data_IF_263122685382
#
_entry.id   IF_263122685382
#
_cell.length_a   1.000
_cell.length_b   1.000
_cell.length_c   1.000
_cell.angle_alpha   90.00
_cell.angle_beta   90.00
_cell.angle_gamma   90.00
#
_symmetry.space_group_name_H-M   'P 1'
#
loop_
_entity.id
_entity.type
_entity.pdbx_description
1 polymer ?
#
# COMPACT_ATOMS: atom_id res chain seq x y z
N UNK A 1 -2.20 14.72 -0.78
CA UNK A 1 -1.51 13.38 -0.55
C UNK A 1 -0.64 12.76 -2.10
N UNK A 2 0.01 12.54 -1.99
CA UNK A 2 0.92 12.03 -3.23
C UNK A 2 1.10 11.05 -3.47
N UNK A 3 0.66 9.70 -4.14
CA UNK A 3 1.26 8.41 -4.10
C UNK A 3 2.38 8.48 -5.44
N UNK A 4 3.46 7.71 -4.83
CA UNK A 4 4.52 7.40 -5.96
C UNK A 4 5.03 6.24 -6.28
N UNK A 5 4.62 5.10 -5.60
CA UNK A 5 4.71 3.74 -6.03
C UNK A 5 3.42 2.77 -5.94
N UNK A 6 3.10 1.82 -6.74
CA UNK A 6 2.11 0.77 -6.46
C UNK A 6 2.70 -0.71 -6.43
N UNK A 7 2.79 -1.54 -5.85
CA UNK A 7 3.02 -2.84 -5.69
C UNK A 7 2.36 -3.72 -6.14
N UNK A 8 1.29 -4.23 -6.99
CA UNK A 8 0.58 -5.05 -7.02
C UNK A 8 1.34 -6.79 -7.08
N UNK A 9 0.42 -8.03 -6.29
CA UNK A 9 0.41 -9.15 -6.00
C UNK A 9 -0.08 -9.96 -7.52
N UNK A 10 0.63 -11.01 -7.71
CA UNK A 10 0.48 -11.80 -8.78
C UNK A 10 -0.64 -12.21 -9.36
N UNK A 11 -2.03 -11.82 -7.97
CA UNK A 11 -3.02 -12.68 -8.30
C UNK A 11 -3.92 -11.42 -8.73
N UNK A 12 -3.22 -10.40 -8.41
CA UNK A 12 -3.90 -8.98 -8.90
C UNK A 12 -5.15 -8.35 -8.26
N UNK A 13 -5.20 -9.01 -7.24
CA UNK A 13 -6.26 -8.93 -6.39
C UNK A 13 -5.59 -8.01 -5.11
N UNK A 14 -4.53 -8.00 -4.47
CA UNK A 14 -4.07 -7.20 -3.51
C UNK A 14 -2.75 -6.01 -3.99
N UNK A 15 -2.60 -5.07 -3.36
CA UNK A 15 -1.82 -3.96 -3.93
C UNK A 15 -1.16 -3.61 -2.52
N UNK A 16 -0.18 -2.69 -2.30
CA UNK A 16 0.27 -2.06 -1.71
C UNK A 16 0.93 -0.52 -2.32
N UNK A 17 -0.06 0.42 -1.67
CA UNK A 17 0.52 1.91 -2.38
C UNK A 17 1.49 2.85 -1.29
N UNK A 18 2.77 2.93 -1.78
CA UNK A 18 3.42 4.32 -1.20
C UNK A 18 3.15 5.30 -1.45
N UNK A 19 2.89 6.15 -0.46
CA UNK A 19 2.47 7.65 -0.78
C UNK A 19 3.41 8.66 0.52
N UNK A 20 3.65 9.93 -0.05
CA UNK A 20 3.62 11.25 0.81
C UNK A 20 2.51 11.67 0.76
N UNK A 21 2.64 11.96 2.33
CA UNK A 21 1.76 12.88 2.94
C UNK A 21 1.92 14.50 2.80
N UNK A 22 0.59 15.42 2.67
CA UNK A 22 1.05 16.76 2.81
C UNK A 22 2.13 17.31 3.48
N UNK A 23 2.15 16.74 4.69
CA UNK A 23 3.24 17.20 5.78
C UNK A 23 4.27 16.80 5.38
N UNK A 24 5.02 15.95 4.54
CA UNK A 24 6.13 15.03 4.21
C UNK A 24 6.61 14.45 4.70
N UNK A 25 5.62 13.35 5.38
CA UNK A 25 6.13 12.29 6.32
C UNK A 25 5.17 11.46 4.74
N UNK A 26 6.07 9.68 4.85
CA UNK A 26 5.77 8.96 3.92
C UNK A 26 5.01 7.71 4.75
N UNK A 27 4.38 7.01 3.77
CA UNK A 27 3.57 6.08 4.02
C UNK A 27 3.18 5.04 3.67
N UNK A 28 2.33 4.04 3.89
CA UNK A 28 1.58 2.76 2.68
C UNK A 28 0.69 2.34 3.77
N UNK A 29 -0.25 1.61 2.43
CA UNK A 29 -1.56 1.33 2.58
C UNK A 29 -1.52 0.10 1.21
N UNK A 30 -2.06 -1.02 1.90
CA UNK A 30 -2.87 -2.24 1.71
C UNK A 30 -4.11 -2.15 1.13
N UNK A 31 -4.31 -2.66 0.05
CA UNK A 31 -5.36 -2.32 -0.60
C UNK A 31 -5.77 -3.55 -1.65
N UNK A 32 -7.21 -4.27 -1.33
CA UNK A 32 -7.65 -5.21 -2.23
C UNK A 32 -8.39 -4.46 -3.22
N UNK A 33 -8.77 -5.32 -4.30
CA UNK A 33 -9.65 -5.31 -5.59
C UNK A 33 -11.17 -6.02 -5.14
N UNK A 34 -11.90 -4.88 -5.47
CA UNK A 34 -13.54 -5.39 -5.04
C UNK A 34 -14.10 -6.06 -6.44
N UNK A 35 -14.56 -7.43 -6.55
CA UNK A 35 -14.90 -7.41 -7.99
C UNK A 35 -16.69 -7.48 -8.07
N UNK A 36 -17.43 -6.50 -6.85
CA UNK A 36 -18.80 -6.58 -7.16
C UNK A 36 -19.04 -5.55 -8.23
N UNK A 37 -20.22 -6.06 -8.93
CA UNK A 37 -20.87 -5.73 -10.33
C UNK A 37 -20.72 -4.22 -9.96
N UNK A 38 -20.94 -3.87 -9.11
CA UNK A 38 -21.49 -2.05 -9.26
C UNK A 38 -20.32 -1.57 -7.90
N UNK A 39 -19.24 -1.98 -7.96
CA UNK A 39 -17.66 -1.32 -7.51
C UNK A 39 -16.77 -2.05 -7.64
N UNK A 40 -15.98 -1.83 -8.47
CA UNK A 40 -14.88 -2.79 -9.10
C UNK A 40 -13.90 -1.45 -9.14
N UNK A 41 -13.70 -1.51 -7.48
CA UNK A 41 -13.01 -0.32 -6.83
C UNK A 41 -11.83 -1.30 -5.83
N UNK A 42 -10.40 -0.24 -5.68
CA UNK A 42 -9.80 -1.22 -4.68
C UNK A 42 -9.89 -0.58 -3.57
N UNK A 43 -9.97 -1.28 -2.25
CA UNK A 43 -10.54 -0.82 -0.80
C UNK A 43 -9.58 -0.95 0.04
N UNK A 44 -9.09 0.23 0.94
CA UNK A 44 -8.20 -0.26 1.41
C UNK A 44 -8.26 -0.54 2.84
N UNK A 45 -7.15 -1.69 3.37
CA UNK A 45 -7.80 -2.27 4.20
C UNK A 45 -7.50 -1.47 6.01
N UNK A 46 -6.96 -0.04 5.90
CA UNK A 46 -6.99 0.56 6.64
C UNK A 46 -5.89 0.13 8.09
N UNK A 47 -5.35 -0.79 7.35
CA UNK A 47 -4.45 -1.03 9.08
C UNK A 47 -3.19 -0.39 9.33
N UNK A 48 -2.70 0.29 8.32
CA UNK A 48 -1.33 0.81 8.20
C UNK A 48 -1.39 2.76 8.51
N UNK A 49 -2.82 3.20 8.52
CA UNK A 49 -2.58 4.57 8.29
C UNK A 49 -2.15 5.41 9.45
N UNK A 50 -1.66 5.09 10.58
CA UNK A 50 -0.87 5.32 11.47
C UNK A 50 0.82 5.68 11.14
N UNK A 51 1.26 5.07 10.55
CA UNK A 51 2.91 4.51 9.96
C UNK A 51 3.22 6.03 9.43
N UNK A 52 4.32 6.20 10.07
CA UNK A 52 4.90 7.52 9.38
C UNK A 52 6.28 7.05 9.44
N UNK A 53 6.70 7.54 8.05
CA UNK A 53 8.18 7.23 7.59
C UNK A 53 8.68 8.49 7.42
N UNK A 54 10.07 8.72 7.41
CA UNK A 54 10.67 9.41 6.77
C UNK A 54 11.10 9.71 5.54
N UNK A 55 11.11 8.56 4.89
CA UNK A 55 11.26 8.44 3.55
C UNK A 55 10.81 7.56 2.84
N UNK A 56 10.51 7.04 1.37
CA UNK A 56 10.24 6.31 0.65
C UNK A 56 10.87 5.16 0.95
N UNK A 57 11.89 4.91 0.73
CA UNK A 57 12.50 3.79 1.24
C UNK A 57 11.91 3.03 2.45
N UNK A 58 12.00 3.73 3.23
CA UNK A 58 11.79 3.36 4.71
C UNK A 58 10.50 2.26 4.76
N UNK A 59 9.20 3.80 4.47
CA UNK A 59 8.09 3.28 4.16
C UNK A 59 8.28 1.73 3.21
N UNK A 60 8.58 1.60 2.29
CA UNK A 60 8.33 0.46 1.42
C UNK A 60 9.54 -0.76 2.21
N UNK A 61 10.23 -0.34 3.01
CA UNK A 61 10.90 -1.47 3.92
C UNK A 61 9.67 -1.74 4.68
N UNK A 62 9.11 -0.68 6.05
CA UNK A 62 8.00 -1.49 6.62
C UNK A 62 6.98 -2.16 6.12
N UNK A 63 6.15 -1.87 4.97
CA UNK A 63 5.06 -2.64 4.03
C UNK A 63 6.06 -3.90 3.84
N UNK A 64 7.17 -4.24 3.46
CA UNK A 64 7.50 -5.45 3.15
C UNK A 64 7.39 -6.33 4.42
N UNK A 65 7.72 -5.52 5.71
CA UNK A 65 7.71 -6.24 7.08
C UNK A 65 6.39 -6.85 7.61
N UNK A 66 5.68 -5.83 7.20
CA UNK A 66 4.10 -6.01 7.54
C UNK A 66 2.75 -6.51 6.96
N UNK A 67 2.89 -6.29 5.28
CA UNK A 67 2.38 -7.26 4.20
C UNK A 67 2.89 -8.79 3.80
N UNK A 68 2.27 -9.69 3.96
CA UNK A 68 2.76 -11.04 4.09
C UNK A 68 3.44 -11.05 2.55
N UNK A 69 2.55 -10.79 2.11
CA UNK A 69 2.72 -11.35 0.44
C UNK A 69 4.12 -10.20 -0.39
N UNK A 70 3.97 -9.52 0.53
CA UNK A 70 5.08 -8.58 -0.22
C UNK A 70 6.45 -9.12 -0.32
N UNK A 71 6.78 -10.19 0.65
CA UNK A 71 8.14 -10.97 0.75
C UNK A 71 8.48 -11.79 -0.53
N UNK A 72 7.06 -12.04 -1.03
CA UNK A 72 7.20 -13.17 -2.20
C UNK A 72 6.80 -12.31 -3.68
N UNK A 73 6.76 -11.21 -3.35
CA UNK A 73 6.08 -10.24 -4.46
C UNK A 73 7.35 -9.97 -5.58
N UNK A 74 8.32 -9.62 -5.66
CA UNK A 74 10.30 -9.46 -5.36
C UNK A 74 10.80 -10.01 -5.51
#
# INVERSE_FOLDING_TARGET
MTKIQTITDKTLTRRVVVFRRDDGSFGFEEEWFSDEPLAMVWVPFGKYSVCRCDSEERALAEARGRVSWMADAE
#
